data_IF_666102037649
#
_entry.id   IF_666102037649
#
_cell.length_a   1.000
_cell.length_b   1.000
_cell.length_c   1.000
_cell.angle_alpha   90.00
_cell.angle_beta   90.00
_cell.angle_gamma   90.00
#
_symmetry.space_group_name_H-M   'P 1'
#
loop_
_entity.id
_entity.type
_entity.pdbx_description
1 polymer ?
#
# COMPACT_ATOMS: atom_id res chain seq x y z
N UNK A 1 4.64 -8.64 -13.82
CA UNK A 1 3.29 -8.54 -13.60
C UNK A 1 3.33 -7.36 -13.42
N UNK A 2 2.67 -7.01 -14.78
CA UNK A 2 1.88 -5.11 -14.88
C UNK A 2 1.05 -4.63 -14.33
N UNK A 3 1.14 -5.25 -13.21
CA UNK A 3 -0.38 -4.90 -12.49
C UNK A 3 -0.28 -3.01 -12.12
N UNK A 4 -1.28 -2.46 -13.10
CA UNK A 4 -1.32 -0.85 -12.43
C UNK A 4 -1.80 -0.49 -11.68
N UNK A 5 -1.57 0.80 -10.99
CA UNK A 5 -1.89 1.24 -9.94
C UNK A 5 -3.82 1.42 -10.05
N UNK A 6 -3.90 1.66 -11.08
CA UNK A 6 -5.55 1.94 -11.79
C UNK A 6 -6.42 0.69 -11.43
N UNK A 7 -6.14 -0.61 -11.35
CA UNK A 7 -6.36 -2.47 -11.26
C UNK A 7 -6.40 -2.55 -10.12
N UNK A 8 -5.72 -1.45 -8.51
CA UNK A 8 -5.76 -1.41 -7.41
C UNK A 8 -7.25 -0.74 -6.96
N UNK A 9 -8.36 -1.08 -6.72
CA UNK A 9 -9.36 -0.17 -6.30
C UNK A 9 -8.49 0.95 -4.96
N UNK A 10 -8.21 1.65 -5.51
CA UNK A 10 -7.69 2.85 -4.89
C UNK A 10 -8.98 4.05 -4.86
N UNK A 11 -8.50 4.96 -4.13
CA UNK A 11 -9.60 6.10 -4.42
C UNK A 11 -9.00 6.91 -5.67
N UNK A 12 -10.34 7.46 -6.16
CA UNK A 12 -9.91 7.89 -7.51
C UNK A 12 -9.55 9.36 -7.46
N UNK A 13 -9.98 10.11 -6.47
CA UNK A 13 -8.59 10.96 -6.01
C UNK A 13 -6.95 10.64 -5.75
N UNK A 14 -6.27 9.61 -4.87
CA UNK A 14 -5.48 9.16 -4.75
C UNK A 14 -4.88 8.71 -6.08
N UNK A 15 -5.71 7.96 -6.64
CA UNK A 15 -5.26 7.54 -8.29
C UNK A 15 -4.49 8.40 -9.04
N UNK A 16 -5.30 9.42 -9.25
CA UNK A 16 -5.07 10.92 -9.73
C UNK A 16 -3.50 11.90 -9.28
N UNK A 17 -3.44 11.78 -7.79
CA UNK A 17 -2.34 12.37 -7.15
C UNK A 17 -0.89 11.31 -7.56
N UNK A 18 -1.29 10.15 -7.84
CA UNK A 18 -0.29 9.35 -8.11
C UNK A 18 0.00 9.48 -9.64
N UNK A 19 -0.39 8.83 -10.42
CA UNK A 19 -0.28 9.51 -12.04
C UNK A 19 0.15 11.28 -12.29
N UNK A 20 0.06 12.37 -11.63
CA UNK A 20 0.65 13.41 -11.69
C UNK A 20 1.80 13.12 -11.08
N UNK A 21 2.37 12.21 -9.81
CA UNK A 21 3.27 11.98 -9.94
C UNK A 21 4.33 11.06 -10.11
N UNK A 22 3.68 11.05 -11.35
CA UNK A 22 4.48 9.72 -12.57
C UNK A 22 4.46 8.33 -12.16
N UNK A 23 3.88 7.93 -11.11
CA UNK A 23 3.49 6.57 -10.48
C UNK A 23 2.54 5.62 -11.89
N UNK A 24 2.57 5.02 -11.81
CA UNK A 24 2.12 3.58 -12.99
C UNK A 24 1.96 2.90 -12.46
N UNK A 25 2.69 1.96 -11.55
CA UNK A 25 2.82 0.53 -11.12
C UNK A 25 3.25 0.66 -9.53
N UNK A 26 2.71 0.09 -8.80
CA UNK A 26 3.39 -0.43 -7.77
C UNK A 26 4.78 -0.39 -7.38
N UNK A 27 5.69 -1.35 -8.21
CA UNK A 27 6.82 -1.17 -7.90
C UNK A 27 7.89 -0.01 -8.30
N UNK A 28 7.03 1.25 -8.67
CA UNK A 28 7.38 2.56 -8.88
C UNK A 28 7.98 3.28 -7.51
N UNK A 29 6.58 2.69 -6.70
CA UNK A 29 6.41 3.67 -5.35
C UNK A 29 7.40 2.79 -4.23
N UNK A 30 7.86 1.34 -4.50
CA UNK A 30 8.90 0.22 -4.12
C UNK A 30 9.94 1.24 -3.91
N UNK A 31 10.68 1.87 -4.68
CA UNK A 31 11.78 2.88 -5.37
C UNK A 31 11.75 3.90 -4.32
N UNK A 32 10.51 4.50 -3.56
CA UNK A 32 10.61 5.46 -3.15
C UNK A 32 10.34 5.11 -1.29
N UNK A 33 11.03 6.06 -0.57
CA UNK A 33 11.08 6.19 0.93
C UNK A 33 9.79 6.52 1.16
N UNK A 34 9.23 4.89 2.36
CA UNK A 34 7.86 5.14 2.64
C UNK A 34 7.64 6.37 3.07
N UNK A 35 8.19 7.20 3.96
CA UNK A 35 8.07 8.14 4.42
C UNK A 35 7.33 9.27 3.85
N UNK A 36 7.71 9.13 2.14
CA UNK A 36 7.43 10.33 1.31
C UNK A 36 6.07 9.81 0.98
N UNK A 37 5.92 8.52 0.52
CA UNK A 37 4.69 8.43 -0.06
C UNK A 37 3.63 8.65 1.28
N UNK A 38 3.49 8.34 2.45
CA UNK A 38 2.68 8.64 3.24
C UNK A 38 2.37 10.16 3.24
N UNK A 39 3.40 11.32 2.76
CA UNK A 39 2.98 12.50 2.53
C UNK A 39 1.87 12.72 1.67
N UNK A 40 1.74 11.97 0.07
CA UNK A 40 0.93 12.01 -0.75
C UNK A 40 -0.60 12.28 -0.17
N UNK A 41 -1.27 13.35 -0.43
CA UNK A 41 -2.69 13.57 -0.15
C UNK A 41 -3.57 12.46 -0.84
N UNK A 42 -3.99 12.19 0.21
CA UNK A 42 -4.85 10.88 0.20
C UNK A 42 -4.69 9.15 0.46
N UNK A 43 -3.43 9.44 0.49
CA UNK A 43 -2.34 8.38 0.73
C UNK A 43 -2.86 7.44 2.23
N UNK A 44 -3.79 6.87 2.57
CA UNK A 44 -4.10 6.20 3.83
C UNK A 44 -2.92 5.06 4.07
N UNK A 45 -2.93 4.40 5.79
CA UNK A 45 -2.40 3.53 5.59
C UNK A 45 -3.17 2.39 4.81
N UNK A 46 -4.07 2.23 4.80
CA UNK A 46 -5.28 0.97 4.50
C UNK A 46 -4.74 0.80 3.01
N UNK A 47 -4.36 2.27 2.07
CA UNK A 47 -4.08 2.51 0.77
C UNK A 47 -2.52 1.92 0.61
N UNK A 48 -1.78 2.16 1.28
CA UNK A 48 -0.16 1.49 1.03
C UNK A 48 -0.42 -0.03 1.52
N UNK A 49 -1.20 -0.47 2.08
CA UNK A 49 -0.87 -1.86 2.14
C UNK A 49 -1.75 -2.56 1.42
N UNK A 50 -2.72 -2.01 0.55
CA UNK A 50 -3.28 -2.19 -0.78
C UNK A 50 -2.53 -2.64 -1.32
N UNK A 51 -1.40 -1.47 -1.66
CA UNK A 51 0.03 -1.78 -2.77
C UNK A 51 0.75 -2.35 -2.05
N UNK A 52 1.25 -2.43 -1.17
CA UNK A 52 2.22 -3.20 -0.42
C UNK A 52 2.03 -4.42 -0.74
N UNK A 53 0.33 -5.21 -1.24
CA UNK A 53 -0.28 -6.59 -1.34
C UNK A 53 0.42 -6.85 -2.59
N UNK A 54 -0.05 -5.80 -3.37
CA UNK A 54 0.40 -5.80 -4.79
C UNK A 54 1.43 -5.99 -5.26
N UNK A 55 2.42 -5.27 -4.58
CA UNK A 55 4.34 -5.25 -4.63
C UNK A 55 4.35 -6.78 -4.31
N UNK A 56 3.67 -7.94 -3.68
CA UNK A 56 4.02 -8.83 -2.80
C UNK A 56 5.32 -9.06 -1.87
N UNK A 57 5.10 -7.36 -1.47
CA UNK A 57 5.84 -6.96 0.07
C UNK A 57 4.68 -7.37 0.94
N UNK A 58 5.09 -8.38 1.43
CA UNK A 58 4.56 -8.94 2.90
C UNK A 58 4.84 -7.87 3.81
N UNK A 59 4.35 -7.31 4.25
CA UNK A 59 3.84 -6.11 5.63
C UNK A 59 3.58 -7.43 6.63
N UNK A 60 5.06 -7.87 7.07
CA UNK A 60 4.78 -8.90 7.76
C UNK A 60 3.41 -8.17 9.02
N UNK A 61 3.08 -8.94 9.14
CA UNK A 61 2.04 -8.32 10.43
C UNK A 61 2.96 -8.54 11.75
N UNK A 62 3.66 -8.21 12.03
CA UNK A 62 3.87 -7.93 13.63
C UNK A 62 2.11 -7.87 14.26
N UNK A 63 1.48 -9.25 13.80
CA UNK A 63 0.58 -9.70 14.44
C UNK A 63 1.12 -9.93 16.26
N UNK A 64 1.72 -9.14 16.49
CA UNK A 64 1.30 -9.58 18.00
C UNK A 64 -0.49 -9.92 18.12
N UNK A 65 -0.87 -10.31 17.15
CA UNK A 65 -2.02 -11.40 18.08
C UNK A 65 -1.46 -12.24 19.23
N UNK A 66 -2.24 -11.52 20.94
CA UNK A 66 -1.90 -12.08 21.88
C UNK A 66 -2.86 -13.24 21.49
N UNK A 67 -2.26 -14.22 21.80
CA UNK A 67 -3.18 -15.58 21.33
C UNK A 67 -3.73 -15.87 22.68
N UNK A 68 -4.96 -15.55 22.78
CA UNK A 68 -6.04 -15.70 23.80
C UNK A 68 -5.57 -17.38 23.64
N UNK A 69 -4.93 -17.77 24.30
CA UNK A 69 -4.84 -19.04 25.11
C UNK A 69 -6.38 -18.87 25.84
N UNK A 70 -7.19 -19.91 25.34
CA UNK A 70 -8.61 -20.79 25.67
C UNK A 70 -7.88 -21.99 26.63
N UNK A 71 -7.96 -21.73 27.49
CA UNK A 71 -7.58 -23.07 28.31
C UNK A 71 -9.30 -23.73 28.61
N UNK A 72 -9.21 -24.80 28.21
CA UNK A 72 -10.15 -25.95 28.52
C UNK A 72 -9.67 -27.32 28.68
#
# INVERSE_FOLDING_TARGET
MDIKLADLKLKPYLLAELHQLGYETPDDLQRSKNAELLRIPGMGGRDWRTIARAMGVSLRRTANRKVRTDKR
#
